data_IF_334111809274
#
_entry.id   IF_334111809274
#
_cell.length_a   1.000
_cell.length_b   1.000
_cell.length_c   1.000
_cell.angle_alpha   90.00
_cell.angle_beta   90.00
_cell.angle_gamma   90.00
#
_symmetry.space_group_name_H-M   'P 1'
#
loop_
_entity.id
_entity.type
_entity.pdbx_description
1 polymer ?
#
# COMPACT_ATOMS: atom_id res chain seq x y z
N UNK A 1 -24.55 -7.25 20.80
CA UNK A 1 -24.07 -7.62 19.39
C UNK A 1 -24.54 -6.91 18.28
N UNK A 2 -25.92 -7.61 17.92
CA UNK A 2 -26.37 -6.91 17.31
C UNK A 2 -26.69 -5.64 16.69
N UNK A 3 -26.57 -4.39 17.71
CA UNK A 3 -26.85 -2.88 18.14
C UNK A 3 -25.15 -2.19 17.43
N UNK A 4 -24.22 -3.15 17.83
CA UNK A 4 -22.99 -2.45 17.15
C UNK A 4 -22.71 -3.20 15.71
N UNK A 5 -23.24 -3.95 15.40
CA UNK A 5 -23.08 -4.21 13.88
C UNK A 5 -23.91 -3.65 13.15
N UNK A 6 -24.82 -3.47 13.55
CA UNK A 6 -25.46 -2.11 13.12
C UNK A 6 -25.16 -0.77 12.62
N UNK A 7 -24.61 -0.38 14.01
CA UNK A 7 -24.05 1.03 14.10
C UNK A 7 -23.01 1.03 13.33
N UNK A 8 -21.86 0.26 12.93
CA UNK A 8 -20.89 -0.65 12.29
C UNK A 8 -21.48 -0.28 10.95
N UNK A 9 -22.43 -0.89 10.37
CA UNK A 9 -22.70 -0.80 8.96
C UNK A 9 -23.79 0.61 8.65
N UNK A 10 -24.01 1.15 9.48
CA UNK A 10 -24.43 2.49 9.18
C UNK A 10 -24.01 3.18 9.02
N UNK A 11 -22.73 3.40 9.90
CA UNK A 11 -20.94 4.02 9.78
C UNK A 11 -20.86 4.46 8.51
N UNK A 12 -20.44 3.26 7.94
CA UNK A 12 -19.85 2.64 6.45
C UNK A 12 -20.76 3.20 5.60
N UNK A 13 -21.70 3.90 5.56
CA UNK A 13 -22.54 4.54 4.27
C UNK A 13 -22.63 6.48 4.23
N UNK A 14 -21.59 7.00 5.44
CA UNK A 14 -21.73 8.21 5.43
C UNK A 14 -20.16 9.12 5.24
N UNK A 15 -19.27 9.04 4.73
CA UNK A 15 -18.65 9.35 3.49
C UNK A 15 -18.82 10.87 2.83
N UNK A 16 -18.94 11.86 2.84
CA UNK A 16 -19.39 13.05 2.42
C UNK A 16 -18.33 13.00 0.91
N UNK A 17 -19.03 13.42 -0.03
CA UNK A 17 -18.32 13.41 -1.06
C UNK A 17 -16.89 14.32 -1.22
N UNK A 18 -16.89 15.23 -0.26
CA UNK A 18 -15.97 16.20 0.57
C UNK A 18 -14.28 14.83 0.80
N UNK A 19 -14.93 14.44 1.51
CA UNK A 19 -14.15 13.66 2.20
C UNK A 19 -13.27 12.65 0.94
N UNK A 20 -14.14 11.74 0.12
CA UNK A 20 -13.99 11.30 -1.33
C UNK A 20 -13.00 11.89 -1.93
N UNK A 21 -13.23 12.88 -2.32
CA UNK A 21 -12.59 13.99 -2.97
C UNK A 21 -11.07 14.03 -2.26
N UNK A 22 -10.77 14.35 -1.30
CA UNK A 22 -9.68 14.74 -0.24
C UNK A 22 -9.12 13.57 -0.66
N UNK A 23 -9.10 12.55 -0.33
CA UNK A 23 -8.92 11.01 -0.23
C UNK A 23 -7.69 10.53 -1.99
N UNK A 24 -8.71 10.97 -2.77
CA UNK A 24 -8.39 11.00 -4.24
C UNK A 24 -7.28 11.85 -4.53
N UNK A 25 -7.52 13.03 -4.20
CA UNK A 25 -6.11 14.20 -4.17
C UNK A 25 -5.05 13.62 -3.09
N UNK A 26 -4.66 13.17 -2.02
CA UNK A 26 -4.06 12.17 -1.58
C UNK A 26 -3.61 11.24 -2.37
N UNK A 27 -4.31 10.74 -2.74
CA UNK A 27 -4.05 9.25 -3.54
C UNK A 27 -2.93 9.84 -5.01
N UNK A 28 -3.19 11.12 -5.65
CA UNK A 28 -2.62 11.69 -6.69
C UNK A 28 -1.26 12.35 -6.07
N UNK A 29 -1.44 12.58 -5.08
CA UNK A 29 0.10 13.57 -4.35
C UNK A 29 1.40 12.14 -4.19
N UNK A 30 0.59 11.44 -3.79
CA UNK A 30 1.03 10.16 -3.10
C UNK A 30 1.74 9.39 -4.20
N UNK A 31 1.16 9.42 -5.73
CA UNK A 31 1.35 8.79 -7.00
C UNK A 31 2.44 9.39 -7.49
N UNK A 32 2.66 10.87 -7.24
CA UNK A 32 3.42 11.49 -7.63
C UNK A 32 4.81 11.51 -7.05
N UNK A 33 4.82 11.54 -5.63
CA UNK A 33 5.98 11.37 -4.67
C UNK A 33 6.68 9.38 -5.15
N UNK A 34 6.10 8.79 -5.96
CA UNK A 34 6.33 7.57 -6.16
C UNK A 34 7.24 7.08 -7.63
N UNK A 35 8.46 7.40 -8.19
CA UNK A 35 8.60 7.55 -9.22
C UNK A 35 8.88 5.90 -9.82
N UNK A 36 8.17 5.58 -11.05
CA UNK A 36 8.36 4.53 -12.16
C UNK A 36 9.36 4.11 -11.90
N UNK A 37 9.69 2.76 -11.56
CA UNK A 37 10.88 1.91 -11.63
C UNK A 37 10.89 1.37 -13.63
N UNK A 38 13.03 1.28 -13.89
CA UNK A 38 12.86 0.73 -15.21
C UNK A 38 12.63 -0.83 -15.18
N UNK A 39 11.63 -1.55 -15.98
CA UNK A 39 11.46 -2.64 -16.25
C UNK A 39 12.44 -3.61 -16.60
N UNK A 40 12.09 -5.06 -17.12
CA UNK A 40 13.24 -5.66 -18.09
C UNK A 40 13.11 -5.46 -19.86
N UNK A 41 11.67 -4.82 -19.78
CA UNK A 41 11.17 -4.86 -21.29
C UNK A 41 11.59 -4.11 -21.50
N UNK A 42 12.12 -3.69 -23.02
CA UNK A 42 12.19 -2.65 -23.99
C UNK A 42 11.06 -2.31 -25.03
N UNK A 43 10.71 -0.59 -24.83
CA UNK A 43 10.02 -0.54 -26.19
C UNK A 43 11.14 0.29 -27.31
N UNK A 44 10.52 0.72 -28.46
CA UNK A 44 10.94 1.52 -29.61
C UNK A 44 11.26 2.77 -28.63
N UNK A 45 12.08 3.73 -29.05
CA UNK A 45 12.62 5.22 -28.54
C UNK A 45 12.44 5.84 -30.08
N UNK A 46 11.89 7.22 -30.10
CA UNK A 46 12.03 8.08 -31.50
C UNK A 46 13.40 8.67 -31.58
N UNK A 47 13.94 8.93 -30.25
CA UNK A 47 15.70 9.84 -30.46
C UNK A 47 16.59 9.09 -29.15
N UNK A 48 16.06 8.71 -28.14
CA UNK A 48 16.93 8.61 -27.49
C UNK A 48 16.96 7.10 -26.70
N UNK A 49 18.65 6.77 -26.35
CA UNK A 49 18.01 5.21 -25.91
C UNK A 49 19.13 4.44 -26.40
N UNK A 50 19.37 3.29 -26.13
CA UNK A 50 20.48 2.29 -26.22
C UNK A 50 19.62 1.52 -27.91
N UNK A 51 20.62 1.32 -28.70
CA UNK A 51 20.76 0.72 -29.88
C UNK A 51 20.43 -0.54 -30.02
N UNK A 52 18.94 -1.29 -30.78
CA UNK A 52 18.58 -1.70 -31.27
C UNK A 52 18.91 -2.75 -31.90
N UNK A 53 20.12 -3.50 -32.00
CA UNK A 53 20.70 -4.29 -32.94
C UNK A 53 19.91 -5.27 -33.55
N UNK A 54 19.06 -6.06 -33.21
CA UNK A 54 17.53 -7.16 -33.62
C UNK A 54 16.92 -6.40 -34.07
N UNK A 55 16.09 -4.88 -33.73
CA UNK A 55 15.27 -4.08 -34.61
C UNK A 55 15.63 -3.77 -35.40
N UNK A 56 16.97 -2.73 -35.23
CA UNK A 56 17.87 -2.46 -36.59
C UNK A 56 17.83 -3.47 -37.83
N UNK A 57 18.27 -4.78 -37.31
CA UNK A 57 18.64 -5.16 -38.99
C UNK A 57 17.47 -5.89 -39.00
N UNK A 58 16.41 -6.18 -38.26
CA UNK A 58 14.91 -6.75 -38.77
C UNK A 58 14.00 -5.35 -39.38
N UNK A 59 14.59 -4.31 -38.90
CA UNK A 59 14.22 -3.11 -40.41
C UNK A 59 14.68 -2.96 -41.53
N UNK A 60 16.02 -3.26 -41.75
CA UNK A 60 16.74 -3.32 -42.72
C UNK A 60 15.75 -3.99 -43.94
N UNK A 61 16.12 -5.37 -43.41
CA UNK A 61 15.61 -6.55 -44.08
C UNK A 61 14.09 -6.09 -44.96
N UNK A 62 13.55 -5.37 -44.11
CA UNK A 62 11.93 -4.87 -44.73
C UNK A 62 11.99 -3.37 -45.61
N UNK A 63 12.96 -2.53 -45.58
CA UNK A 63 13.38 -1.48 -46.11
C UNK A 63 14.47 -1.62 -46.96
N UNK A 64 14.48 -2.31 -47.91
CA UNK A 64 15.40 -2.72 -49.48
C UNK A 64 16.95 -2.11 -48.66
N UNK A 65 17.24 -2.59 -47.12
CA UNK A 65 18.91 -2.72 -47.09
C UNK A 65 19.27 -1.81 -46.53
N UNK A 66 18.21 -0.15 -46.15
CA UNK A 66 19.10 1.11 -45.65
C UNK A 66 19.02 0.70 -44.18
N UNK A 67 20.40 0.95 -43.30
CA UNK A 67 20.81 0.67 -42.33
C UNK A 67 19.53 2.00 -41.28
N UNK A 68 18.43 1.97 -41.42
CA UNK A 68 17.82 3.28 -40.24
C UNK A 68 17.98 2.50 -38.55
N UNK A 69 18.67 3.11 -37.82
CA UNK A 69 18.80 2.96 -36.62
C UNK A 69 17.76 2.89 -35.19
N UNK A 70 17.32 1.73 -35.01
CA UNK A 70 15.97 1.74 -33.98
C UNK A 70 16.80 1.77 -32.44
N UNK A 71 16.68 2.75 -32.43
CA UNK A 71 16.56 2.89 -30.25
C UNK A 71 15.61 2.22 -29.73
N UNK A 72 15.99 1.93 -28.61
CA UNK A 72 15.21 0.90 -27.39
C UNK A 72 15.54 1.80 -26.09
N UNK A 73 14.49 2.12 -25.49
CA UNK A 73 14.58 2.43 -24.03
C UNK A 73 13.41 1.24 -23.24
N UNK A 74 14.50 1.47 -21.94
CA UNK A 74 13.26 0.71 -20.92
C UNK A 74 11.87 0.94 -20.39
N UNK A 75 10.84 -0.02 -20.75
CA UNK A 75 9.18 0.52 -20.33
C UNK A 75 9.22 1.24 -18.27
N UNK A 76 9.00 2.08 -17.96
CA UNK A 76 8.77 2.70 -16.97
C UNK A 76 7.25 1.48 -16.66
N UNK A 77 7.53 1.60 -15.13
CA UNK A 77 6.09 0.22 -14.64
C UNK A 77 6.04 1.18 -13.48
N UNK A 78 4.93 1.55 -12.72
CA UNK A 78 4.76 1.64 -11.41
C UNK A 78 4.99 0.31 -10.12
N UNK A 79 5.69 0.94 -9.55
CA UNK A 79 6.08 0.10 -8.19
C UNK A 79 4.74 -0.29 -7.62
N UNK A 80 4.66 -1.96 -7.21
CA UNK A 80 4.17 -2.02 -6.67
C UNK A 80 3.47 -1.30 -4.85
N UNK A 81 2.18 -1.67 -4.60
CA UNK A 81 2.18 -0.70 -3.15
C UNK A 81 1.89 -2.38 -2.48
N UNK A 82 1.77 -1.89 -1.22
CA UNK A 82 1.26 -2.58 -0.08
C UNK A 82 0.88 -1.60 1.01
N UNK A 83 -0.43 -1.68 1.40
CA UNK A 83 -1.12 -0.91 2.67
C UNK A 83 -1.03 -2.02 3.69
N UNK A 84 -0.64 -1.52 4.75
CA UNK A 84 -0.91 -2.35 5.97
C UNK A 84 -1.56 -1.50 6.67
N UNK A 85 -2.81 -1.96 7.26
CA UNK A 85 -3.56 -1.11 7.67
C UNK A 85 -4.07 -1.38 9.24
N UNK A 86 -4.36 -0.91 10.54
CA UNK A 86 -4.67 -1.02 12.03
C UNK A 86 -6.02 -0.95 11.68
N UNK A 87 -6.83 -1.91 11.92
CA UNK A 87 -8.53 -1.66 12.35
C UNK A 87 -8.71 -1.99 13.58
N UNK A 88 -7.84 -1.62 15.17
CA UNK A 88 -7.90 -1.60 16.37
C UNK A 88 -8.90 -0.65 16.85
N UNK A 89 -9.65 -0.58 18.62
CA UNK A 89 -10.51 0.35 18.45
C UNK A 89 -10.37 1.76 18.64
N UNK A 90 -9.11 2.05 18.69
CA UNK A 90 -8.52 3.31 18.58
C UNK A 90 -8.02 4.10 17.34
N UNK A 91 -8.07 2.90 16.48
CA UNK A 91 -8.19 3.53 14.68
C UNK A 91 -9.84 2.87 14.19
N UNK A 92 -10.94 2.80 15.17
CA UNK A 92 -12.49 2.91 14.59
C UNK A 92 -12.42 3.63 13.72
N UNK A 93 -12.25 4.86 13.98
CA UNK A 93 -13.07 5.88 13.56
C UNK A 93 -12.18 6.40 12.16
N UNK A 94 -10.44 6.04 12.06
CA UNK A 94 -10.24 6.23 10.44
C UNK A 94 -10.10 5.05 9.95
N UNK A 95 -10.21 4.14 10.50
CA UNK A 95 -10.43 2.58 9.49
C UNK A 95 -11.19 3.07 8.27
N UNK A 96 -12.18 3.19 8.31
CA UNK A 96 -13.25 3.43 7.21
C UNK A 96 -12.68 4.31 6.21
N UNK A 97 -12.32 5.48 6.47
CA UNK A 97 -11.18 6.55 5.32
C UNK A 97 -10.17 5.72 4.47
N UNK A 98 -9.76 4.90 5.85
CA UNK A 98 -7.87 4.13 5.11
C UNK A 98 -8.77 2.85 3.82
N UNK A 99 -9.44 2.41 4.45
CA UNK A 99 -9.77 1.01 3.88
C UNK A 99 -10.99 2.00 2.47
N UNK A 100 -11.45 3.01 2.03
CA UNK A 100 -11.52 3.27 0.83
C UNK A 100 -10.54 4.20 0.28
N UNK A 101 -9.35 5.01 0.87
CA UNK A 101 -8.68 4.82 0.46
C UNK A 101 -7.78 3.99 -0.41
N UNK A 102 -7.94 2.79 0.60
CA UNK A 102 -6.77 1.66 0.00
C UNK A 102 -7.99 1.04 -1.38
N UNK A 103 -8.78 1.32 -1.79
CA UNK A 103 -9.49 0.85 -2.42
C UNK A 103 -9.49 1.38 -3.24
N UNK A 104 -9.79 3.08 -3.08
CA UNK A 104 -9.54 4.16 -4.74
C UNK A 104 -8.17 3.65 -5.17
N UNK A 105 -6.94 3.47 -4.44
CA UNK A 105 -5.73 3.08 -4.91
C UNK A 105 -5.73 2.06 -5.42
N UNK A 106 -6.31 0.98 -4.75
CA UNK A 106 -6.72 -0.46 -5.67
C UNK A 106 -6.82 -0.27 -7.65
N UNK A 107 -7.90 0.56 -7.33
CA UNK A 107 -8.74 1.14 -8.45
C UNK A 107 -8.15 1.74 -9.38
N UNK A 108 -7.04 2.66 -9.43
CA UNK A 108 -6.12 3.31 -9.93
C UNK A 108 -4.89 2.15 -10.45
N UNK A 109 -4.40 1.06 -9.51
CA UNK A 109 -2.82 0.62 -9.42
C UNK A 109 -3.05 -0.72 -9.69
N UNK A 110 -2.65 -1.28 -10.97
CA UNK A 110 -2.98 -2.73 -11.08
C UNK A 110 -2.46 -3.79 -10.20
N UNK A 111 -0.89 -3.01 -8.79
CA UNK A 111 -0.54 -4.17 -8.04
C UNK A 111 -0.54 -3.30 -6.87
N UNK A 112 -1.46 -3.54 -6.22
CA UNK A 112 -1.78 -3.25 -4.93
C UNK A 112 -2.15 -4.41 -3.86
N UNK A 113 -1.58 -4.47 -2.83
CA UNK A 113 -2.15 -5.76 -1.92
C UNK A 113 -2.42 -4.77 -0.63
N UNK A 114 -3.43 -5.29 0.00
CA UNK A 114 -3.85 -4.65 1.19
C UNK A 114 -4.07 -5.78 2.17
N UNK A 115 -3.71 -5.53 3.70
CA UNK A 115 -3.96 -6.23 4.31
C UNK A 115 -3.93 -5.43 5.91
N UNK A 116 -4.99 -5.85 6.43
CA UNK A 116 -5.36 -5.42 8.21
C UNK A 116 -5.41 -6.45 9.04
N UNK A 117 -4.72 -5.49 10.05
CA UNK A 117 -4.55 -5.71 11.68
C UNK A 117 -4.85 -5.44 12.28
N UNK A 118 -5.57 -6.70 13.61
CA UNK A 118 -5.94 -6.02 15.14
C UNK A 118 -4.93 -6.60 15.89
N UNK A 119 -5.80 -8.53 16.17
CA UNK A 119 -5.07 -9.12 16.97
C UNK A 119 -4.58 -10.07 16.26
N UNK A 120 -4.98 -10.38 14.75
CA UNK A 120 -4.26 -11.02 13.43
C UNK A 120 -4.60 -10.39 12.40
N UNK A 121 -2.97 -10.40 11.72
CA UNK A 121 -2.85 -10.39 10.26
C UNK A 121 -4.12 -10.56 9.17
N UNK A 122 -4.58 -10.25 8.00
CA UNK A 122 -5.51 -10.35 7.30
C UNK A 122 -5.54 -10.10 6.09
N UNK A 123 -5.12 -10.59 5.23
CA UNK A 123 -5.45 -10.49 3.57
C UNK A 123 -6.61 -9.91 2.86
N UNK A 124 -6.90 -8.87 2.81
CA UNK A 124 -8.29 -8.94 2.05
C UNK A 124 -7.57 -7.91 0.78
N UNK A 125 -6.63 -8.12 -0.41
CA UNK A 125 -6.72 -7.88 -1.65
C UNK A 125 -7.24 -8.24 -2.35
N UNK A 126 -8.00 -9.52 -2.52
CA UNK A 126 -9.33 -10.18 -3.03
C UNK A 126 -10.46 -9.00 -3.47
N UNK A 127 -10.26 -9.04 -1.85
CA UNK A 127 -11.99 -8.18 -1.38
C UNK A 127 -11.84 -6.64 -2.14
N UNK A 128 -11.00 -6.02 -1.92
CA UNK A 128 -10.32 -4.99 -2.09
C UNK A 128 -10.32 -4.61 -4.03
N UNK A 129 -10.44 -5.74 -4.73
CA UNK A 129 -10.92 -5.59 -5.79
C UNK A 129 -12.10 -5.33 -6.92
N UNK A 130 -13.08 -5.47 -6.10
CA UNK A 130 -14.37 -4.86 -6.51
C UNK A 130 -14.55 -3.60 -6.73
N UNK A 131 -15.57 -3.72 -8.15
CA UNK A 131 -15.33 -2.29 -8.52
C UNK A 131 -16.05 -0.81 -7.56
N UNK A 132 -17.12 -1.78 -6.86
CA UNK A 132 -18.17 -1.37 -6.12
C UNK A 132 -17.78 -1.04 -4.32
N UNK A 133 -17.39 0.10 -4.07
CA UNK A 133 -16.37 0.83 -3.06
C UNK A 133 -17.07 0.13 -1.80
N UNK A 134 -18.67 0.30 -2.24
CA UNK A 134 -19.47 -0.25 -0.59
C UNK A 134 -19.82 -2.23 -0.96
N UNK A 135 -19.87 -2.63 -1.93
CA UNK A 135 -19.09 -3.96 -1.96
C UNK A 135 -17.98 -4.28 -1.33
N UNK A 136 -16.93 -3.71 -1.65
CA UNK A 136 -15.52 -4.64 -1.40
C UNK A 136 -15.46 -4.34 0.36
N UNK A 137 -16.21 -3.01 0.62
CA UNK A 137 -15.94 -3.05 2.18
C UNK A 137 -16.78 -3.76 2.92
N UNK A 138 -18.44 -4.43 2.56
CA UNK A 138 -18.94 -4.99 2.74
C UNK A 138 -18.50 -6.22 3.26
N UNK A 139 -17.33 -6.87 1.98
CA UNK A 139 -16.36 -8.22 2.04
C UNK A 139 -15.66 -7.93 2.78
N UNK A 140 -14.89 -6.65 3.17
CA UNK A 140 -13.99 -7.18 4.28
C UNK A 140 -14.65 -7.24 5.01
N UNK A 141 -15.43 -6.56 5.82
CA UNK A 141 -16.22 -6.45 7.24
C UNK A 141 -16.73 -7.98 7.56
N UNK A 142 -17.31 -8.42 6.73
CA UNK A 142 -17.62 -9.99 6.71
C UNK A 142 -16.45 -11.00 7.02
N UNK A 143 -15.08 -10.63 5.88
CA UNK A 143 -14.04 -11.72 5.86
C UNK A 143 -13.28 -11.55 7.04
N UNK A 144 -13.01 -10.29 7.57
CA UNK A 144 -11.94 -9.81 9.24
C UNK A 144 -12.75 -9.95 10.49
N UNK A 145 -12.65 -10.98 11.58
CA UNK A 145 -13.45 -11.24 12.34
C UNK A 145 -12.82 -10.80 13.63
N UNK A 146 -11.81 -9.65 13.43
CA UNK A 146 -11.42 -8.87 14.56
C UNK A 146 -11.25 -7.63 14.41
N UNK A 147 -13.02 -6.86 14.08
CA UNK A 147 -12.97 -5.81 14.38
C UNK A 147 -12.74 -5.15 15.77
N UNK A 148 -12.18 -3.83 16.02
CA UNK A 148 -11.98 -3.47 17.29
C UNK A 148 -11.68 -4.16 18.40
N UNK A 149 -10.38 -5.38 17.83
CA UNK A 149 -9.81 -5.90 19.14
C UNK A 149 -8.50 -5.14 19.74
N UNK A 150 -8.01 -5.52 20.42
CA UNK A 150 -6.29 -5.46 20.90
C UNK A 150 -5.51 -5.12 19.43
N UNK A 151 -4.74 -4.29 19.29
CA UNK A 151 -3.76 -3.91 18.50
C UNK A 151 -2.32 -4.77 18.89
N UNK A 152 -1.71 -5.43 17.74
CA UNK A 152 -0.36 -6.41 18.01
C UNK A 152 0.11 -6.23 17.10
N UNK A 153 1.03 -5.02 17.03
CA UNK A 153 1.90 -4.52 15.77
C UNK A 153 3.00 -5.59 15.38
N UNK A 154 3.65 -5.78 16.56
CA UNK A 154 4.92 -7.09 16.45
C UNK A 154 4.60 -8.43 15.80
N UNK A 155 3.61 -8.46 16.36
CA UNK A 155 2.88 -10.09 16.00
C UNK A 155 2.78 -10.11 14.24
N UNK A 156 1.74 -8.80 13.70
CA UNK A 156 1.21 -8.46 12.56
C UNK A 156 2.24 -8.59 11.67
N UNK A 157 3.41 -7.28 12.04
CA UNK A 157 4.93 -7.28 11.35
C UNK A 157 5.83 -8.81 10.95
N UNK A 158 5.77 -9.52 12.27
CA UNK A 158 6.22 -10.81 11.94
C UNK A 158 5.68 -11.36 11.10
N UNK A 159 4.02 -11.67 11.46
CA UNK A 159 3.23 -12.76 10.19
C UNK A 159 3.87 -12.36 8.41
N UNK A 160 3.67 -11.03 8.93
CA UNK A 160 3.93 -10.12 7.47
C UNK A 160 5.27 -10.64 6.66
N UNK A 161 6.13 -10.66 7.35
CA UNK A 161 7.51 -10.41 6.94
C UNK A 161 7.68 -12.07 6.74
N UNK A 162 7.45 -12.52 7.48
CA UNK A 162 7.23 -14.06 7.35
C UNK A 162 6.40 -14.71 5.88
N UNK A 163 5.61 -14.91 5.83
CA UNK A 163 4.65 -15.19 5.20
C UNK A 163 4.07 -14.30 3.82
N UNK A 164 4.08 -12.93 3.93
CA UNK A 164 4.17 -12.86 2.17
C UNK A 164 5.12 -11.51 1.73
N UNK A 165 6.31 -11.30 2.40
CA UNK A 165 7.01 -10.24 2.54
C UNK A 165 7.84 -10.66 1.31
N UNK A 166 8.03 -11.89 0.93
CA UNK A 166 8.66 -12.23 -0.61
C UNK A 166 7.82 -12.02 -1.55
N UNK A 167 6.43 -12.34 -1.50
CA UNK A 167 5.87 -12.13 -2.09
C UNK A 167 5.19 -11.11 -3.00
N UNK A 168 5.12 -10.36 -1.89
CA UNK A 168 4.28 -9.15 -2.44
C UNK A 168 5.49 -7.63 -2.22
N UNK A 169 6.54 -7.89 -1.58
CA UNK A 169 7.75 -6.97 -1.85
C UNK A 169 8.57 -7.08 -2.84
N UNK A 170 8.82 -7.96 -4.06
CA UNK A 170 9.35 -7.80 -4.82
C UNK A 170 9.30 -6.75 -6.02
N UNK A 171 10.08 -6.60 -6.51
CA UNK A 171 10.38 -5.22 -7.57
C UNK A 171 10.25 -4.15 -7.27
N UNK A 172 10.90 -3.88 -6.31
CA UNK A 172 11.02 -2.44 -5.08
C UNK A 172 9.48 -1.86 -4.51
N UNK A 173 8.62 -2.49 -3.90
CA UNK A 173 7.51 -2.34 -3.29
C UNK A 173 7.79 -0.87 -2.46
N UNK A 174 6.84 -0.08 -2.30
CA UNK A 174 6.35 0.81 -1.59
C UNK A 174 5.11 0.42 0.13
N UNK A 175 5.70 0.67 0.89
CA UNK A 175 4.79 -0.18 1.94
C UNK A 175 4.11 1.19 2.68
N UNK A 176 3.05 1.24 2.80
CA UNK A 176 2.06 2.57 3.34
C UNK A 176 1.42 1.01 5.34
N UNK A 177 2.40 1.76 5.64
CA UNK A 177 1.77 1.17 7.09
C UNK A 177 0.96 2.46 8.02
N UNK A 178 -0.15 2.14 8.17
CA UNK A 178 -1.06 3.14 8.84
C UNK A 178 -1.83 2.05 10.15
N UNK A 179 -1.21 2.84 11.05
CA UNK A 179 -1.72 2.59 12.32
C UNK A 179 -1.38 3.98 13.27
N UNK A 180 -1.64 3.86 14.03
CA UNK A 180 -1.12 4.82 15.64
C UNK A 180 -0.78 5.01 16.82
N UNK A 181 0.26 3.43 16.21
CA UNK A 181 1.54 2.75 17.25
C UNK A 181 1.39 2.59 18.38
N UNK A 182 -0.05 2.41 18.64
CA UNK A 182 -0.01 1.65 20.17
C UNK A 182 -0.29 0.36 20.02
N UNK A 183 1.11 0.09 20.28
CA UNK A 183 1.34 -1.97 20.57
C UNK A 183 0.97 -2.33 21.63
N UNK A 184 0.24 -3.39 22.02
CA UNK A 184 0.09 -3.64 23.04
C UNK A 184 0.81 -5.21 23.34
N UNK A 185 1.92 -5.40 22.29
CA UNK A 185 2.34 -6.37 21.98
C UNK A 185 3.70 -6.49 23.01
N UNK A 186 3.67 -6.82 24.43
CA UNK A 186 5.09 -6.97 25.34
C UNK A 186 5.96 -7.87 24.83
N UNK A 187 5.91 -8.76 24.56
CA UNK A 187 6.84 -9.91 23.83
C UNK A 187 7.42 -9.46 22.61
N UNK A 188 7.30 -8.58 21.85
CA UNK A 188 7.17 -8.46 20.13
C UNK A 188 8.57 -7.41 19.93
N UNK A 189 9.40 -7.71 19.16
CA UNK A 189 10.24 -7.33 19.10
C UNK A 189 9.83 -6.01 17.89
N UNK A 190 8.82 -5.04 17.95
CA UNK A 190 8.35 -4.13 16.72
C UNK A 190 9.98 -2.95 16.29
N UNK A 191 10.72 -2.85 16.66
CA UNK A 191 12.48 -2.06 16.22
C UNK A 191 12.82 -3.33 15.22
N UNK A 192 12.67 -4.84 15.59
CA UNK A 192 13.30 -5.80 14.61
C UNK A 192 12.68 -5.78 13.54
N UNK A 193 11.28 -6.26 13.75
CA UNK A 193 10.47 -6.17 12.74
C UNK A 193 10.08 -5.27 11.84
N UNK A 194 10.17 -3.67 12.30
CA UNK A 194 10.32 -3.08 11.25
C UNK A 194 11.35 -2.74 10.56
N UNK A 195 12.51 -2.56 10.75
CA UNK A 195 14.04 -3.11 10.30
C UNK A 195 13.97 -3.91 9.39
N UNK A 196 13.56 -5.03 9.60
CA UNK A 196 13.24 -6.17 8.96
C UNK A 196 12.06 -5.47 7.38
N UNK A 197 11.27 -4.99 7.65
CA UNK A 197 10.32 -4.50 6.82
C UNK A 197 10.90 -3.29 5.83
N UNK A 198 11.74 -2.70 6.29
CA UNK A 198 12.32 -1.38 5.62
C UNK A 198 13.11 -1.74 4.85
N UNK A 199 14.06 -2.88 5.11
CA UNK A 199 14.76 -3.38 4.29
C UNK A 199 14.72 -4.32 3.03
N UNK A 200 13.21 -4.71 3.26
CA UNK A 200 12.86 -5.63 2.10
C UNK A 200 11.67 -4.59 1.13
N UNK A 201 11.77 -3.48 1.66
CA UNK A 201 10.93 -2.60 0.76
C UNK A 201 11.90 -1.36 -0.23
N UNK A 202 11.22 -0.76 -0.81
CA UNK A 202 11.43 0.39 -1.23
C UNK A 202 11.92 1.66 -0.63
N UNK A 203 10.17 1.63 -0.04
CA UNK A 203 9.71 2.71 0.61
C UNK A 203 9.24 2.59 1.67
N UNK A 204 9.11 2.78 2.91
CA UNK A 204 8.38 2.43 4.28
C UNK A 204 7.67 3.57 4.82
N UNK A 205 6.28 3.81 4.67
CA UNK A 205 6.10 5.37 5.20
C UNK A 205 4.68 4.72 6.32
N UNK A 206 4.85 5.55 7.19
CA UNK A 206 4.45 5.31 8.43
C UNK A 206 3.19 6.42 8.20
N UNK A 207 1.95 6.70 8.39
CA UNK A 207 1.05 6.85 8.40
C UNK A 207 -0.18 6.69 9.57
N UNK A 208 0.61 7.99 10.30
CA UNK A 208 -0.19 8.04 12.04
C UNK A 208 -1.59 9.42 11.80
N UNK A 209 -2.33 8.81 11.98
CA UNK A 209 -3.74 9.52 11.93
C UNK A 209 -3.91 10.88 13.12
N UNK A 210 -3.22 10.17 14.32
CA UNK A 210 -3.39 11.09 15.59
C UNK A 210 -2.04 12.18 15.42
N UNK A 211 -1.39 11.95 14.61
CA UNK A 211 -0.20 12.95 14.23
C UNK A 211 -1.04 14.37 13.73
N UNK A 212 -1.57 14.44 13.09
CA UNK A 212 -2.66 15.62 12.92
C UNK A 212 -3.04 16.45 14.26
N UNK A 213 -3.14 16.08 15.70
CA UNK A 213 -3.53 16.99 16.38
C UNK A 213 -2.54 17.71 17.46
N UNK A 214 -2.78 18.98 17.14
CA UNK A 214 -1.57 19.66 17.99
C UNK A 214 -1.78 19.25 19.47
N UNK A 215 -0.09 18.53 19.84
CA UNK A 215 0.16 18.25 21.50
C UNK A 215 -0.06 16.85 21.28
N UNK A 216 0.25 15.84 20.44
CA UNK A 216 0.44 14.50 20.41
C UNK A 216 2.26 14.39 21.18
N UNK A 217 2.28 14.13 21.76
CA UNK A 217 3.27 13.41 22.41
C UNK A 217 3.71 11.94 21.97
N UNK A 218 4.99 11.73 21.42
CA UNK A 218 5.30 9.75 21.40
C UNK A 218 5.52 9.12 22.61
N UNK A 219 4.52 8.68 23.62
CA UNK A 219 4.84 8.50 24.85
C UNK A 219 4.31 6.67 24.59
N UNK A 220 4.33 6.23 23.48
CA UNK A 220 4.49 4.52 23.93
C UNK A 220 5.99 4.45 22.93
N UNK A 221 6.28 3.14 23.37
CA UNK A 221 7.30 2.60 22.51
C UNK A 221 6.98 2.24 21.16
N UNK A 222 5.92 2.37 20.56
CA UNK A 222 5.57 2.15 19.42
C UNK A 222 5.72 2.99 18.20
N UNK A 223 5.48 4.32 18.89
CA UNK A 223 5.54 5.53 18.47
C UNK A 223 6.68 5.76 18.05
N UNK A 224 7.24 5.60 19.14
CA UNK A 224 9.20 6.32 19.35
C UNK A 224 9.51 5.36 18.13
N UNK A 225 9.17 3.97 18.05
CA UNK A 225 10.03 3.09 17.30
C UNK A 225 9.86 3.35 15.77
N UNK A 226 8.37 3.67 15.88
CA UNK A 226 8.28 4.38 14.61
C UNK A 226 8.43 5.52 13.76
N UNK A 227 8.73 6.50 14.76
CA UNK A 227 8.95 7.82 14.47
C UNK A 227 10.20 7.93 13.89
N UNK A 228 11.29 6.93 14.43
CA UNK A 228 12.44 6.61 13.87
C UNK A 228 12.77 6.10 12.34
N UNK A 229 11.83 5.62 11.70
CA UNK A 229 11.65 6.00 10.20
C UNK A 229 11.64 6.93 9.31
N UNK A 230 12.61 7.43 9.37
CA UNK A 230 12.85 8.45 8.15
C UNK A 230 12.39 8.35 6.67
N UNK A 231 11.07 9.22 6.51
CA UNK A 231 10.22 8.95 5.19
C UNK A 231 10.77 10.26 4.53
#
# INVERSE_FOLDING_TARGET
>A
SSDTELLQSTDFQMMSAAEIAEAERAIDDLMLAFPARPSRRFAAAHAHGRLSFKRTLRRMSRQAGVPLPVHEQRLQKPRPIVVICDISGSMERYSRMFLRFAHALTQRRGSVHSFLFGTRLTNVTRQMKDRDPDEALRAVSRYVEDWSGGTRISSALQCFNRDWSRRVLGQGAVVLLITDGLDRDEDGDLAFEIDRLHRSCSQLLWLNPLLRFDGFEPRTGGVQTLSLIHI
#
